data_IF_427363677626
#
_entry.id   IF_427363677626
#
_cell.length_a   1.000
_cell.length_b   1.000
_cell.length_c   1.000
_cell.angle_alpha   90.00
_cell.angle_beta   90.00
_cell.angle_gamma   90.00
#
_symmetry.space_group_name_H-M   'P 1'
#
loop_
_entity.id
_entity.type
_entity.pdbx_description
1 polymer ?
#
# COMPACT_ATOMS: atom_id res chain seq x y z
N UNK A 1 -30.48 0.73 2.10
CA UNK A 1 -29.31 0.56 1.43
C UNK A 1 -28.37 0.37 2.59
N UNK A 2 -27.18 -0.95 2.68
CA UNK A 2 -26.42 -1.37 3.72
C UNK A 2 -25.47 0.14 4.29
N UNK A 3 -25.82 0.70 4.67
CA UNK A 3 -24.91 1.78 5.21
C UNK A 3 -23.53 1.33 5.89
N UNK A 4 -22.45 1.46 5.89
CA UNK A 4 -21.72 1.19 6.77
C UNK A 4 -21.43 1.76 8.47
N UNK A 5 -21.38 0.63 9.38
CA UNK A 5 -22.25 0.95 11.03
C UNK A 5 -21.36 2.38 11.33
N UNK A 6 -21.82 2.69 12.65
CA UNK A 6 -21.04 3.69 13.17
C UNK A 6 -19.64 2.86 13.88
N UNK A 7 -20.04 1.87 14.51
CA UNK A 7 -18.77 1.02 15.08
C UNK A 7 -18.01 0.73 13.88
N UNK A 8 -17.80 0.55 12.92
CA UNK A 8 -16.88 0.30 11.73
C UNK A 8 -16.21 1.49 11.42
N UNK A 9 -16.57 2.61 11.19
CA UNK A 9 -16.89 3.97 11.15
C UNK A 9 -15.30 4.70 11.90
N UNK A 10 -15.69 4.45 13.55
CA UNK A 10 -15.19 4.40 14.76
C UNK A 10 -13.53 3.94 14.31
N UNK A 11 -14.15 2.61 14.53
CA UNK A 11 -12.39 1.80 13.86
C UNK A 11 -11.52 2.07 13.07
N UNK A 12 -12.23 2.24 11.92
CA UNK A 12 -11.50 2.68 10.52
C UNK A 12 -10.87 4.24 11.33
N UNK A 13 -11.62 4.84 11.60
CA UNK A 13 -11.24 6.13 11.81
C UNK A 13 -9.75 6.77 12.88
N UNK A 14 -10.07 5.75 13.88
CA UNK A 14 -8.48 5.37 14.96
C UNK A 14 -7.59 4.77 13.92
N UNK A 15 -7.99 4.27 12.80
CA UNK A 15 -6.29 3.10 12.40
C UNK A 15 -6.08 4.43 11.65
N UNK A 16 -6.85 5.20 10.69
CA UNK A 16 -6.68 6.67 9.60
C UNK A 16 -5.49 7.21 10.78
N UNK A 17 -6.48 7.70 11.85
CA UNK A 17 -5.77 8.88 12.77
C UNK A 17 -4.23 8.18 13.46
N UNK A 18 -3.78 7.08 13.40
CA UNK A 18 -2.50 6.15 13.89
C UNK A 18 -1.74 6.36 12.32
N UNK A 19 -2.87 5.80 11.70
CA UNK A 19 -1.05 5.40 9.93
C UNK A 19 -1.27 7.02 9.80
N UNK A 20 -1.61 7.86 9.93
CA UNK A 20 -1.58 9.56 9.47
C UNK A 20 -0.72 9.92 10.97
N UNK A 21 0.27 9.74 10.89
CA UNK A 21 1.70 10.23 12.02
C UNK A 21 1.79 12.00 11.53
N UNK A 22 2.02 12.84 12.25
CA UNK A 22 2.91 13.71 11.61
C UNK A 22 4.31 13.59 12.03
N UNK A 23 4.61 12.89 12.86
CA UNK A 23 6.08 12.43 12.82
C UNK A 23 6.71 11.46 11.71
N UNK A 24 5.21 11.10 10.83
CA UNK A 24 5.44 10.15 9.85
C UNK A 24 5.71 8.63 10.52
N UNK A 25 5.61 7.94 9.01
CA UNK A 25 5.44 6.32 9.85
C UNK A 25 6.84 5.95 9.43
N UNK A 26 7.27 4.72 9.09
CA UNK A 26 8.28 4.03 8.54
C UNK A 26 7.40 2.47 8.97
N UNK A 27 6.80 1.70 8.00
CA UNK A 27 5.88 0.22 7.81
C UNK A 27 6.68 -0.45 6.88
N UNK A 28 7.34 -2.03 7.76
CA UNK A 28 7.69 -2.99 6.98
C UNK A 28 6.49 -3.78 6.72
N UNK A 29 6.53 -4.35 5.92
CA UNK A 29 5.56 -5.41 5.03
C UNK A 29 5.97 -6.54 4.65
N UNK A 30 5.07 -7.83 4.96
CA UNK A 30 5.28 -8.27 4.35
C UNK A 30 3.97 -9.10 2.81
N UNK A 31 4.21 -9.42 1.52
CA UNK A 31 3.44 -9.67 0.76
C UNK A 31 3.10 -11.32 0.31
N UNK A 32 1.79 -11.52 0.61
CA UNK A 32 1.71 -12.71 -0.57
C UNK A 32 0.68 -12.61 -1.53
N UNK A 33 0.79 -13.31 -2.89
CA UNK A 33 -0.26 -13.39 -3.96
C UNK A 33 -0.62 -14.94 -4.15
N UNK A 34 -1.70 -15.08 -4.59
CA UNK A 34 -1.87 -16.26 -5.46
C UNK A 34 -2.84 -16.00 -6.34
N UNK A 35 -2.19 -16.38 -7.81
CA UNK A 35 -2.57 -16.10 -8.47
C UNK A 35 -3.49 -17.50 -9.57
N UNK A 36 -4.38 -18.00 -9.46
CA UNK A 36 -4.76 -18.52 -10.22
C UNK A 36 -5.11 -20.03 -9.31
N UNK A 37 -5.16 -19.84 -8.16
CA UNK A 37 -4.58 -20.69 -7.22
C UNK A 37 -3.35 -21.66 -7.13
N UNK A 38 -2.30 -21.50 -8.24
CA UNK A 38 -1.09 -21.85 -8.41
C UNK A 38 0.13 -21.29 -8.34
N UNK A 39 -0.12 -20.25 -9.00
CA UNK A 39 1.19 -19.09 -8.83
C UNK A 39 1.09 -18.67 -7.48
N UNK A 40 1.93 -18.87 -6.35
CA UNK A 40 2.15 -18.01 -5.35
C UNK A 40 3.57 -16.80 -5.66
N UNK A 41 3.43 -16.06 -4.95
CA UNK A 41 4.28 -14.82 -5.36
C UNK A 41 4.72 -14.02 -3.73
N UNK A 42 5.85 -14.05 -3.50
CA UNK A 42 6.57 -13.51 -1.95
C UNK A 42 6.72 -12.28 -2.02
N UNK A 43 6.94 -11.27 -1.52
CA UNK A 43 7.15 -10.16 -1.37
C UNK A 43 7.53 -9.66 0.09
N UNK A 44 8.29 -8.52 -0.05
CA UNK A 44 8.42 -7.01 1.42
C UNK A 44 8.33 -6.31 0.57
N UNK A 45 7.85 -4.80 1.51
CA UNK A 45 7.63 -3.62 1.24
C UNK A 45 8.06 -3.30 2.57
N UNK A 46 8.28 -1.95 2.28
CA UNK A 46 8.80 -0.87 2.78
C UNK A 46 8.34 0.50 2.38
N UNK A 47 7.23 0.92 3.56
CA UNK A 47 6.88 2.34 3.34
C UNK A 47 6.86 2.96 4.32
N UNK A 48 7.46 4.26 3.55
CA UNK A 48 6.84 5.84 4.24
C UNK A 48 5.98 6.65 4.38
N UNK A 49 5.64 7.25 5.43
CA UNK A 49 4.40 8.47 5.03
C UNK A 49 5.07 9.64 6.12
N UNK A 50 4.47 10.38 5.66
CA UNK A 50 4.55 12.43 6.32
C UNK A 50 3.91 12.87 5.88
N UNK A 51 2.59 13.34 6.35
CA UNK A 51 1.81 14.45 5.79
C UNK A 51 1.33 13.91 4.43
N UNK A 52 1.35 14.72 3.26
CA UNK A 52 1.16 14.19 1.93
C UNK A 52 2.39 13.41 1.02
N UNK A 53 3.51 13.00 1.94
CA UNK A 53 4.53 12.69 1.30
C UNK A 53 4.72 11.26 1.20
N UNK A 54 4.95 10.35 0.36
CA UNK A 54 5.21 9.21 0.92
C UNK A 54 6.37 8.21 0.02
N UNK A 55 7.06 7.23 0.05
CA UNK A 55 7.95 6.71 -0.44
C UNK A 55 7.77 4.98 -0.08
N UNK A 56 7.75 4.13 -1.01
CA UNK A 56 7.49 3.31 -1.13
C UNK A 56 8.45 2.26 -1.91
N UNK A 57 9.16 0.86 -1.36
CA UNK A 57 9.64 0.10 -2.34
C UNK A 57 9.13 -1.46 -2.20
N UNK A 58 9.09 -1.89 -3.24
CA UNK A 58 8.34 -3.19 -2.82
C UNK A 58 9.28 -4.06 -3.80
N UNK A 59 9.73 -5.10 -3.31
CA UNK A 59 10.09 -6.75 -3.75
C UNK A 59 9.56 -7.74 -3.72
N UNK A 60 9.89 -8.18 -5.25
CA UNK A 60 8.89 -9.93 -4.83
C UNK A 60 9.83 -10.55 -5.99
N UNK A 61 9.71 -12.00 -5.34
CA UNK A 61 10.34 -13.11 -5.69
C UNK A 61 8.83 -14.12 -6.63
N UNK A 62 9.22 -14.13 -7.85
CA UNK A 62 8.41 -15.21 -8.64
C UNK A 62 9.23 -16.08 -9.54
N UNK A 63 9.23 -17.15 -9.38
CA UNK A 63 9.77 -18.39 -10.77
C UNK A 63 11.88 -18.17 -10.55
N UNK A 64 11.73 -17.70 -9.41
CA UNK A 64 13.01 -17.76 -9.28
C UNK A 64 13.77 -16.53 -9.91
N UNK A 65 13.17 -15.29 -10.09
CA UNK A 65 13.54 -14.13 -10.08
C UNK A 65 13.20 -13.29 -9.18
N UNK A 66 13.50 -12.29 -9.21
CA UNK A 66 13.09 -10.94 -7.95
C UNK A 66 13.05 -9.87 -8.77
N UNK A 67 12.10 -8.86 -8.48
CA UNK A 67 11.46 -7.90 -9.28
C UNK A 67 11.44 -6.63 -8.19
N UNK A 68 11.87 -6.02 -8.49
CA UNK A 68 12.10 -4.76 -7.70
C UNK A 68 11.53 -3.15 -8.18
N UNK A 69 10.48 -2.72 -7.59
CA UNK A 69 9.70 -1.33 -7.63
C UNK A 69 9.77 -0.87 -6.40
N UNK A 70 9.61 1.20 -7.04
CA UNK A 70 9.79 1.64 -5.91
C UNK A 70 8.92 3.39 -6.54
N UNK A 71 8.01 3.61 -5.45
CA UNK A 71 7.55 4.99 -5.74
C UNK A 71 7.36 5.84 -5.07
N UNK A 72 7.55 7.06 -5.02
CA UNK A 72 7.42 8.07 -4.26
C UNK A 72 6.61 9.32 -4.71
N UNK A 73 6.11 10.25 -3.53
CA UNK A 73 5.87 11.47 -3.82
C UNK A 73 6.69 12.57 -2.64
N UNK A 74 7.34 14.01 -3.05
CA UNK A 74 7.48 14.62 -2.63
C UNK A 74 6.99 15.77 -2.03
N UNK A 75 5.48 15.92 -2.20
CA UNK A 75 4.98 17.26 -2.35
C UNK A 75 4.80 18.00 -3.95
N UNK A 76 5.72 17.57 -4.61
CA UNK A 76 5.54 18.50 -5.98
C UNK A 76 5.75 17.56 -7.08
N UNK A 77 6.37 16.27 -6.96
CA UNK A 77 6.43 15.29 -7.97
C UNK A 77 6.13 13.82 -7.78
N UNK A 78 6.10 13.19 -8.69
CA UNK A 78 5.89 11.68 -8.50
C UNK A 78 6.71 10.90 -9.01
N UNK A 79 7.36 9.45 -8.46
CA UNK A 79 8.36 8.98 -8.85
C UNK A 79 7.79 7.38 -8.67
N UNK A 80 8.18 7.04 -10.46
CA UNK A 80 8.11 4.99 -10.07
C UNK A 80 9.04 4.57 -11.04
N UNK A 81 10.08 3.36 -10.12
CA UNK A 81 11.20 2.83 -10.70
C UNK A 81 10.98 1.65 -10.81
N UNK A 82 11.17 0.75 -11.56
CA UNK A 82 11.14 -0.17 -12.22
C UNK A 82 12.06 -0.92 -12.25
N UNK A 83 12.83 -1.83 -11.97
CA UNK A 83 14.11 -2.88 -12.14
C UNK A 83 13.48 -3.37 -13.34
N UNK A 84 14.73 -3.82 -14.16
CA UNK A 84 14.39 -4.17 -15.40
C UNK A 84 14.05 -5.83 -15.31
N UNK A 85 14.00 -6.68 -15.98
CA UNK A 85 13.87 -8.13 -15.44
C UNK A 85 14.89 -9.04 -16.26
N UNK A 86 15.64 -8.34 -16.98
CA UNK A 86 16.40 -9.08 -17.87
C UNK A 86 17.96 -8.00 -18.12
N UNK A 87 19.09 -8.65 -17.38
CA UNK A 87 20.19 -7.80 -17.95
C UNK A 87 20.21 -7.07 -19.12
N UNK A 88 19.74 -7.86 -20.49
CA UNK A 88 19.34 -6.73 -21.25
C UNK A 88 18.77 -5.35 -21.52
N UNK A 89 18.09 -5.74 -20.31
CA UNK A 89 17.02 -3.88 -20.80
C UNK A 89 17.63 -3.09 -19.80
N UNK A 90 16.66 -2.28 -19.59
CA UNK A 90 17.41 -1.11 -18.67
C UNK A 90 16.00 -1.17 -17.66
N UNK A 91 16.48 -0.34 -16.39
CA UNK A 91 15.69 0.18 -15.34
C UNK A 91 15.01 1.18 -16.03
N UNK A 92 13.82 1.66 -15.75
CA UNK A 92 13.07 2.68 -16.36
C UNK A 92 12.47 3.51 -14.39
N UNK A 93 12.63 4.68 -14.61
CA UNK A 93 12.32 5.76 -13.80
C UNK A 93 11.50 6.68 -14.35
N UNK A 94 10.30 6.75 -14.47
CA UNK A 94 9.20 7.55 -14.68
C UNK A 94 8.87 9.14 -13.39
N UNK A 95 9.07 10.22 -14.01
CA UNK A 95 9.21 11.12 -12.93
C UNK A 95 8.23 12.21 -13.83
N UNK A 96 6.75 12.25 -12.90
CA UNK A 96 5.33 13.01 -13.05
C UNK A 96 5.58 14.16 -11.63
N UNK A 97 5.58 15.53 -12.66
CA UNK A 97 5.25 16.65 -12.13
C UNK A 97 3.79 16.61 -11.99
N UNK A 98 3.25 16.75 -10.24
CA UNK A 98 1.94 16.67 -9.99
C UNK A 98 2.28 18.04 -8.04
N UNK A 99 1.28 17.93 -8.23
CA UNK A 99 0.86 18.54 -6.62
C UNK A 99 -0.39 17.58 -6.18
N UNK A 100 -0.74 16.55 -6.22
CA UNK A 100 -1.87 15.49 -6.02
C UNK A 100 -0.47 14.27 -5.69
N UNK A 101 -0.66 13.55 -5.17
CA UNK A 101 0.16 12.35 -4.63
C UNK A 101 -0.54 10.95 -5.46
N UNK A 102 -0.03 10.67 -6.53
CA UNK A 102 -1.00 9.44 -7.04
C UNK A 102 -1.03 8.39 -6.47
N UNK A 103 -2.17 8.00 -5.35
CA UNK A 103 -2.88 7.17 -4.69
C UNK A 103 -2.16 5.67 -5.23
N UNK A 104 -0.81 5.25 -4.68
CA UNK A 104 -0.48 4.09 -5.07
C UNK A 104 -1.51 2.97 -5.01
N UNK A 105 -2.45 1.63 -5.51
CA UNK A 105 -2.47 1.06 -5.69
C UNK A 105 -2.97 0.33 -4.12
N UNK A 106 -1.52 0.16 -3.07
CA UNK A 106 -1.19 -0.08 -2.03
C UNK A 106 -0.97 0.96 -1.08
N UNK A 107 -1.98 2.12 -1.49
CA UNK A 107 -2.13 3.07 -0.16
C UNK A 107 -3.43 2.34 0.92
N UNK A 108 -2.46 2.55 1.75
CA UNK A 108 -2.90 1.77 3.29
C UNK A 108 -3.99 3.46 3.10
N UNK A 109 -3.74 4.27 3.13
CA UNK A 109 -5.31 5.33 3.74
C UNK A 109 -6.00 5.98 2.41
N UNK A 110 -7.14 4.22 2.64
CA UNK A 110 -8.63 4.66 1.80
C UNK A 110 -9.65 4.99 2.20
N UNK A 111 -10.30 6.17 1.55
CA UNK A 111 -11.89 6.04 2.45
C UNK A 111 -12.70 5.29 2.07
N UNK A 112 -12.62 4.35 2.63
CA UNK A 112 -13.39 2.64 2.62
C UNK A 112 -14.77 3.23 2.58
N UNK A 113 -15.28 4.37 2.79
CA UNK A 113 -16.69 4.95 3.18
C UNK A 113 -17.31 5.64 1.88
N UNK A 114 -16.27 6.13 0.95
CA UNK A 114 -16.64 6.36 -0.61
C UNK A 114 -16.54 5.55 -1.23
N UNK A 115 -15.95 3.93 -1.27
CA UNK A 115 -14.81 3.29 -1.64
C UNK A 115 -15.99 2.04 -1.90
N UNK A 116 -16.85 1.68 -1.02
CA UNK A 116 -17.61 0.74 -0.52
C UNK A 116 -18.79 1.01 0.10
N UNK A 117 -20.38 0.35 -0.52
CA UNK A 117 -21.44 0.32 0.59
C UNK A 117 -21.77 -0.21 1.46
N UNK A 118 -20.97 -1.34 1.81
CA UNK A 118 -21.21 -2.45 3.09
C UNK A 118 -19.73 -2.57 3.39
N UNK A 119 -19.73 -2.83 5.21
CA UNK A 119 -18.72 -3.80 5.67
C UNK A 119 -19.39 -4.09 6.77
N UNK A 120 -18.88 -5.45 7.36
CA UNK A 120 -19.22 -6.36 8.16
C UNK A 120 -17.74 -5.96 9.20
N UNK A 121 -17.55 -5.96 10.31
CA UNK A 121 -16.67 -6.09 11.47
C UNK A 121 -17.09 -7.63 12.36
N UNK A 122 -16.11 -8.05 12.42
CA UNK A 122 -16.04 -9.26 13.56
C UNK A 122 -15.02 -8.98 14.64
N UNK A 123 -14.78 -9.50 16.11
CA UNK A 123 -14.03 -9.15 17.01
C UNK A 123 -13.15 -10.40 16.99
N UNK A 124 -12.04 -10.63 16.73
CA UNK A 124 -11.65 -11.84 16.45
C UNK A 124 -10.39 -11.50 17.44
N UNK A 125 -10.06 -12.16 18.67
CA UNK A 125 -8.83 -12.43 19.46
C UNK A 125 -8.55 -10.68 19.85
N UNK A 126 -7.34 -10.63 19.07
CA UNK A 126 -6.77 -9.40 19.65
C UNK A 126 -6.86 -8.05 18.39
N UNK A 127 -7.97 -8.38 17.40
CA UNK A 127 -8.33 -7.46 15.88
C UNK A 127 -9.36 -7.44 16.03
N UNK A 128 -10.02 -6.24 15.39
CA UNK A 128 -11.09 -6.50 14.58
C UNK A 128 -10.96 -6.38 13.10
N UNK A 129 -11.56 -7.72 12.53
CA UNK A 129 -11.25 -8.17 11.26
C UNK A 129 -12.93 -7.05 10.34
N UNK A 130 -12.42 -6.47 9.65
CA UNK A 130 -13.20 -5.83 8.87
C UNK A 130 -13.76 -6.30 7.42
N UNK A 131 -14.42 -6.77 6.94
CA UNK A 131 -14.82 -7.43 5.83
C UNK A 131 -15.56 -6.29 4.34
N UNK A 132 -15.29 -5.66 3.44
CA UNK A 132 -15.69 -4.74 2.70
C UNK A 132 -16.17 -5.04 1.31
N UNK A 133 -17.42 -5.26 1.12
CA UNK A 133 -17.87 -5.69 -0.44
C UNK A 133 -19.07 -4.85 -0.56
N UNK A 134 -19.25 -4.98 -1.96
CA UNK A 134 -20.72 -4.07 -2.30
C UNK A 134 -19.75 -2.64 -3.23
N UNK A 135 -18.56 -2.53 -4.11
CA UNK A 135 -17.89 -1.60 -4.26
C UNK A 135 -18.69 -0.54 -5.05
N UNK A 136 -18.46 0.58 -4.28
CA UNK A 136 -19.07 1.92 -5.32
C UNK A 136 -17.81 2.18 -6.71
N UNK A 137 -16.66 2.15 -6.48
CA UNK A 137 -15.86 2.53 -7.32
C UNK A 137 -15.75 1.37 -8.01
N UNK A 138 -15.37 0.96 -9.42
CA UNK A 138 -15.11 -0.04 -10.14
C UNK A 138 -13.39 -0.64 -9.98
N UNK A 139 -12.80 0.18 -9.87
CA UNK A 139 -10.78 0.42 -9.95
C UNK A 139 -11.09 -0.60 -8.55
N UNK A 140 -11.61 -0.32 -7.22
CA UNK A 140 -11.41 -1.02 -6.12
C UNK A 140 -12.08 -2.86 -6.30
N UNK A 141 -10.95 -3.51 -5.43
CA UNK A 141 -11.45 -4.68 -5.58
C UNK A 141 -12.72 -5.37 -5.11
N UNK A 142 -13.36 -6.43 -5.11
CA UNK A 142 -14.90 -6.37 -5.27
C UNK A 142 -15.16 -6.95 -3.96
N UNK A 143 -13.85 -7.52 -3.43
CA UNK A 143 -13.95 -8.04 -1.48
C UNK A 143 -12.80 -7.76 -1.61
N UNK A 144 -12.37 -6.80 -0.26
CA UNK A 144 -11.12 -6.38 0.59
C UNK A 144 -11.72 -6.86 2.15
N UNK A 145 -10.62 -7.11 3.16
CA UNK A 145 -10.62 -7.27 4.37
C UNK A 145 -9.06 -6.79 4.86
N UNK A 146 -9.94 -6.10 5.99
CA UNK A 146 -8.54 -5.26 6.70
C UNK A 146 -8.34 -6.11 8.36
N UNK A 147 -7.58 -6.23 9.13
CA UNK A 147 -7.37 -6.30 10.32
C UNK A 147 -6.73 -5.19 11.49
N UNK A 148 -7.23 -5.04 12.42
CA UNK A 148 -6.58 -3.90 13.24
C UNK A 148 -6.27 -4.17 14.33
N UNK A 149 -5.53 -3.73 14.86
CA UNK A 149 -4.88 -4.51 16.45
C UNK A 149 -6.05 -3.41 17.29
N UNK A 150 -6.64 -4.08 18.52
CA UNK A 150 -7.63 -3.15 18.82
C UNK A 150 -6.36 -2.54 20.22
N UNK A 151 -5.75 -2.94 20.66
CA UNK A 151 -4.61 -2.11 21.51
C UNK A 151 -3.97 -0.98 20.87
N UNK A 152 -3.90 -1.11 19.79
CA UNK A 152 -3.23 -0.03 19.25
C UNK A 152 -3.49 0.57 17.71
N UNK A 153 -4.88 0.22 17.33
CA UNK A 153 -5.48 0.55 16.29
C UNK A 153 -4.40 0.72 14.81
N UNK A 154 -3.87 0.01 14.96
CA UNK A 154 -2.76 -0.02 13.75
C UNK A 154 -3.27 -0.93 12.98
N UNK A 155 -3.12 -0.68 11.59
CA UNK A 155 -3.46 -2.24 10.71
C UNK A 155 -2.17 -3.09 10.77
N UNK A 156 -2.93 -3.94 10.70
CA UNK A 156 -2.01 -5.71 10.42
C UNK A 156 -2.14 -6.37 9.44
N UNK A 157 -2.87 -6.61 8.83
CA UNK A 157 -3.70 -7.02 7.49
C UNK A 157 -4.27 -6.59 6.73
N UNK A 158 -3.54 -6.15 5.47
CA UNK A 158 -4.60 -5.76 4.24
C UNK A 158 -5.04 -7.40 3.11
N UNK A 159 -6.01 -7.77 2.69
CA UNK A 159 -6.11 -8.52 1.97
C UNK A 159 -7.24 -8.09 0.69
N UNK A 160 -6.77 -8.18 -0.12
CA UNK A 160 -7.94 -8.02 -1.26
C UNK A 160 -7.89 -8.95 -2.67
N UNK A 161 -9.07 -9.08 -3.10
CA UNK A 161 -9.06 -10.03 -4.43
C UNK A 161 -8.74 -8.80 -5.79
N UNK A 162 -7.97 -9.46 -6.55
CA UNK A 162 -7.73 -8.71 -7.80
C UNK A 162 -7.47 -9.73 -9.18
N UNK A 163 -8.39 -9.20 -9.60
CA UNK A 163 -8.62 -10.50 -11.18
C UNK A 163 -9.30 -11.74 -10.60
N UNK A 164 -8.24 -12.61 -10.95
CA UNK A 164 -8.54 -14.18 -10.28
C UNK A 164 -7.50 -14.75 -9.27
N UNK A 165 -7.04 -13.45 -8.49
CA UNK A 165 -5.89 -13.64 -7.55
C UNK A 165 -6.59 -12.99 -6.46
N UNK A 166 -5.35 -12.97 -5.29
CA UNK A 166 -5.76 -12.72 -3.91
C UNK A 166 -4.32 -12.38 -3.08
N UNK A 167 -4.24 -10.95 -3.30
CA UNK A 167 -3.35 -10.12 -1.95
C UNK A 167 -3.71 -10.11 -0.95
N UNK A 168 -2.47 -10.60 -0.03
CA UNK A 168 -2.05 -10.39 0.92
C UNK A 168 -0.87 -9.22 1.71
N UNK A 169 -1.25 -8.57 2.33
CA UNK A 169 -0.39 -7.66 2.72
C UNK A 169 -0.08 -7.91 4.58
N UNK A 170 0.77 -8.18 4.83
CA UNK A 170 0.79 -8.08 6.12
C UNK A 170 1.77 -7.17 7.21
N UNK A 171 1.35 -6.41 7.91
CA UNK A 171 2.42 -5.10 8.66
C UNK A 171 2.96 -5.97 9.51
N UNK A 172 4.37 -6.20 9.98
CA UNK A 172 5.25 -6.90 10.24
C UNK A 172 5.94 -5.79 11.64
N UNK A 173 5.84 -4.45 11.19
CA UNK A 173 7.20 -3.31 12.21
C UNK A 173 6.20 -2.26 11.32
N UNK A 174 5.77 -1.56 12.62
CA UNK A 174 5.76 -0.32 12.34
C UNK A 174 6.52 1.28 13.18
N UNK A 175 7.20 1.94 13.13
CA UNK A 175 8.32 2.54 13.45
C UNK A 175 7.79 4.23 13.58
N UNK A 176 7.50 4.62 14.32
CA UNK A 176 7.13 6.29 13.96
C UNK A 176 8.75 7.49 14.07
N UNK A 177 8.61 8.50 13.36
CA UNK A 177 9.90 9.21 12.75
C UNK A 177 10.56 9.03 11.44
N UNK A 178 9.54 8.82 10.16
CA UNK A 178 10.40 9.42 8.67
C UNK A 178 11.06 10.09 8.75
N UNK A 179 12.74 9.85 8.37
CA UNK A 179 13.08 11.18 7.76
C UNK A 179 12.88 12.25 6.38
N UNK A 180 12.98 13.32 6.74
CA UNK A 180 12.44 14.14 5.49
C UNK A 180 13.16 13.83 4.35
N UNK A 181 14.51 13.46 4.46
CA UNK A 181 15.44 12.83 3.31
C UNK A 181 14.77 11.35 2.37
N UNK A 182 14.20 10.65 3.20
CA UNK A 182 13.33 9.21 2.44
C UNK A 182 12.86 9.60 1.32
N UNK A 183 11.72 11.12 1.45
CA UNK A 183 11.12 11.38 0.60
C UNK A 183 11.65 12.99 -0.83
N UNK A 184 13.08 12.28 -0.69
CA UNK A 184 13.35 13.39 -1.99
C UNK A 184 14.28 11.92 -2.83
N UNK A 185 13.51 12.71 -4.06
CA UNK A 185 14.09 11.85 -4.85
C UNK A 185 15.93 12.11 -5.30
N UNK A 186 16.26 10.89 -5.44
CA UNK A 186 17.92 10.59 -5.58
C UNK A 186 18.32 10.25 -6.62
N UNK A 187 18.44 11.26 -7.38
CA UNK A 187 18.60 10.79 -9.21
C UNK A 187 20.11 9.34 -9.45
N UNK A 188 21.42 9.78 -8.20
CA UNK A 188 22.11 9.10 -8.04
C UNK A 188 21.51 7.45 -7.63
N UNK A 189 20.28 7.08 -7.25
CA UNK A 189 20.09 5.82 -6.88
C UNK A 189 19.41 5.11 -8.51
N UNK A 190 19.17 5.88 -8.93
CA UNK A 190 18.68 5.56 -10.50
C UNK A 190 19.59 5.73 -11.33
N UNK A 191 20.76 5.79 -11.33
CA UNK A 191 21.44 6.57 -12.90
C UNK A 191 22.29 5.70 -13.59
N UNK A 192 21.50 4.73 -13.69
CA UNK A 192 21.31 3.41 -14.46
C UNK A 192 19.84 3.12 -15.38
N UNK A 193 18.66 3.73 -14.75
CA UNK A 193 17.65 4.22 -15.41
C UNK A 193 17.56 4.65 -16.55
N UNK A 194 16.57 4.30 -18.03
CA UNK A 194 16.07 5.11 -18.90
C UNK A 194 14.68 6.15 -17.92
N UNK A 195 14.95 7.54 -17.59
CA UNK A 195 14.47 8.39 -17.30
C UNK A 195 13.67 8.86 -18.39
N UNK A 196 12.40 9.11 -17.81
CA UNK A 196 11.17 9.46 -18.25
C UNK A 196 10.47 10.37 -17.93
N UNK A 197 10.28 11.63 -18.28
CA UNK A 197 9.66 13.14 -17.43
C UNK A 197 8.31 13.32 -18.12
N UNK A 198 7.28 13.31 -17.37
CA UNK A 198 5.51 14.14 -17.83
C UNK A 198 5.55 14.64 -17.35
#
# INVERSE_FOLDING_TARGET
MAQISANVKEVLKKCDEKMDNPAGLVVDLTMKAKVMAVISLNGTAKMYTKGDKEFMTVTMRAFGKEFREESGFDGQQSWEFTAAEDKKERDSLIITKTTKAQKSELSLNVDYDKEYRSAKMKEKGLYYEIEFSDRINPEMPKKMSVKIAKDSYYLREFTAAIGMGKVTMTVTKVTVGAKDSMFKLDMNRYKNAVVVRR
#
